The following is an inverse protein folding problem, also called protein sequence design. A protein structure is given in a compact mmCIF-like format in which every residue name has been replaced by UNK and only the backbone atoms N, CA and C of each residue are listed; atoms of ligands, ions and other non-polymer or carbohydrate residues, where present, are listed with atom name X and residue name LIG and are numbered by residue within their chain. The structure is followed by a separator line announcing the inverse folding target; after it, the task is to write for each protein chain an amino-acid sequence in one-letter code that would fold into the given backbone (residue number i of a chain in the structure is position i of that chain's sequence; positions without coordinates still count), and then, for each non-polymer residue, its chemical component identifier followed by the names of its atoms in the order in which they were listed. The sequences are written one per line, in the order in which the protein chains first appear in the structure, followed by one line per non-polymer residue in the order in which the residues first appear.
data_IF_555813318322
#
_entry.id   IF_555813318322
#
_cell.length_a   1.000
_cell.length_b   1.000
_cell.length_c   1.000
_cell.angle_alpha   90.00
_cell.angle_beta   90.00
_cell.angle_gamma   90.00
#
_symmetry.space_group_name_H-M   'P 1'
#
loop_
_entity.id
_entity.type
_entity.pdbx_description
1 polymer ?
#
# COMPACT_ATOMS: atom_id res chain seq x y z
N UNK A 1 0.42 -1.64 16.40
CA UNK A 1 1.47 -3.39 16.67
C UNK A 1 2.22 -3.32 15.81
N UNK A 2 3.54 -3.70 15.45
CA UNK A 2 4.89 -3.61 14.72
C UNK A 2 4.12 -4.81 13.82
N UNK A 3 4.37 -4.56 12.84
CA UNK A 3 3.85 -5.39 11.41
C UNK A 3 4.42 -7.17 11.69
N UNK A 4 6.04 -7.09 11.58
CA UNK A 4 6.96 -8.30 11.71
C UNK A 4 6.33 -9.21 12.94
N UNK A 5 5.84 -8.40 13.94
CA UNK A 5 5.82 -9.11 15.20
C UNK A 5 4.46 -9.87 14.97
N UNK A 6 3.52 -9.01 14.67
CA UNK A 6 1.94 -9.57 14.32
C UNK A 6 2.33 -11.18 13.51
N UNK A 7 3.30 -11.01 12.52
CA UNK A 7 3.39 -12.11 11.87
C UNK A 7 4.37 -13.37 12.69
N UNK A 8 5.46 -12.84 13.02
CA UNK A 8 6.16 -14.08 13.89
C UNK A 8 5.76 -14.15 15.08
N UNK A 9 5.27 -13.47 16.31
CA UNK A 9 4.89 -13.87 17.85
C UNK A 9 3.46 -14.11 17.57
N UNK A 10 2.81 -13.47 16.84
CA UNK A 10 0.74 -13.54 17.30
C UNK A 10 0.60 -14.72 15.69
N UNK A 11 1.28 -14.82 15.32
CA UNK A 11 1.07 -16.24 14.24
C UNK A 11 -0.03 -15.71 13.06
N UNK A 12 -0.21 -14.37 12.69
CA UNK A 12 -0.69 -14.28 11.84
C UNK A 12 -0.24 -14.51 10.48
N UNK A 13 -1.64 -14.95 9.61
CA UNK A 13 -0.82 -15.30 8.45
C UNK A 13 -1.28 -14.30 7.10
N UNK A 14 -1.33 -14.26 6.13
CA UNK A 14 -1.40 -13.32 4.89
C UNK A 14 -2.89 -13.50 4.64
N UNK A 15 -3.52 -12.33 4.62
CA UNK A 15 -4.97 -12.45 4.28
C UNK A 15 -5.63 -12.21 5.28
N UNK A 16 -5.24 -13.17 6.82
CA UNK A 16 -6.32 -12.51 7.81
C UNK A 16 -6.31 -11.15 8.43
N UNK A 17 -5.72 -10.18 7.62
CA UNK A 17 -5.90 -9.14 8.04
C UNK A 17 -6.76 -8.04 6.95
N UNK A 18 -6.35 -6.75 6.59
CA UNK A 18 -7.13 -6.08 5.51
C UNK A 18 -6.21 -6.04 4.16
N UNK A 19 -5.03 -6.78 4.22
CA UNK A 19 -3.73 -7.25 2.98
C UNK A 19 -4.84 -7.85 1.97
N UNK A 20 -6.18 -7.95 2.08
CA UNK A 20 -7.06 -7.78 0.56
C UNK A 20 -7.90 -7.56 0.89
N UNK A 21 -8.48 -6.87 -0.21
CA UNK A 21 -9.73 -6.55 -0.23
C UNK A 21 -9.89 -5.40 0.60
N UNK A 22 -9.07 -4.42 1.10
CA UNK A 22 -9.53 -3.40 1.92
C UNK A 22 -10.68 -2.47 1.86
N UNK A 23 -10.62 -2.35 0.45
CA UNK A 23 -11.64 -1.17 -0.19
C UNK A 23 -12.98 -1.83 -0.26
N UNK A 24 -12.76 -3.12 0.19
CA UNK A 24 -14.68 -4.00 0.10
C UNK A 24 -15.43 -3.95 1.54
N UNK A 25 -14.54 -3.34 2.32
CA UNK A 25 -15.26 -3.08 3.48
C UNK A 25 -17.07 -2.94 3.88
N UNK A 26 -17.02 -2.25 2.58
CA UNK A 26 -18.79 -1.61 2.69
C UNK A 26 -19.51 -2.67 1.77
N UNK A 27 -18.35 -3.39 0.99
CA UNK A 27 -19.71 -4.50 0.70
C UNK A 27 -19.65 -5.60 1.49
N UNK A 28 -20.58 -6.29 2.33
CA UNK A 28 -20.93 -7.07 3.22
C UNK A 28 -20.43 -8.51 2.62
N UNK A 29 -20.99 -8.33 1.19
CA UNK A 29 -20.35 -9.80 0.31
C UNK A 29 -18.70 -10.20 0.06
N UNK A 30 -18.03 -9.43 0.14
CA UNK A 30 -16.81 -9.15 -0.25
C UNK A 30 -15.89 -9.00 0.90
N UNK A 31 -16.50 -9.16 2.07
CA UNK A 31 -15.84 -9.51 3.86
C UNK A 31 -14.67 -10.39 3.18
N UNK A 32 -13.72 -9.88 4.12
CA UNK A 32 -12.16 -10.72 4.77
C UNK A 32 -12.44 -11.85 4.52
N UNK A 33 -11.61 -12.69 3.74
CA UNK A 33 -11.61 -14.34 3.89
C UNK A 33 -11.15 -15.13 5.39
N UNK A 34 -12.54 -14.23 6.62
CA UNK A 34 -12.48 -15.25 7.68
C UNK A 34 -13.36 -16.64 6.96
N UNK A 35 -13.89 -16.75 6.25
CA UNK A 35 -13.91 -17.87 5.27
C UNK A 35 -13.05 -18.84 5.11
N UNK A 36 -12.52 -19.99 5.76
CA UNK A 36 -11.02 -21.04 6.07
C UNK A 36 -11.71 -21.83 4.41
N UNK A 37 -12.63 -21.72 3.51
CA UNK A 37 -12.83 -22.54 2.21
C UNK A 37 -12.94 -21.53 1.22
N UNK A 38 -12.08 -20.68 1.08
CA UNK A 38 -12.17 -20.04 -0.46
C UNK A 38 -10.61 -20.10 -0.60
N UNK A 39 -9.96 -21.73 -1.00
CA UNK A 39 -8.93 -21.70 -1.28
C UNK A 39 -8.60 -20.96 -2.66
N UNK A 40 -9.03 -20.40 -3.99
CA UNK A 40 -8.77 -20.24 -5.40
C UNK A 40 -8.36 -18.40 -5.31
N UNK A 41 -8.33 -18.12 -4.03
CA UNK A 41 -7.27 -16.68 -4.03
C UNK A 41 -6.15 -16.70 -3.37
N UNK A 42 -6.04 -17.52 -2.72
CA UNK A 42 -4.73 -17.61 -1.85
C UNK A 42 -3.97 -18.19 -2.19
N UNK A 43 -3.55 -18.55 -3.56
CA UNK A 43 -2.76 -19.57 -3.55
C UNK A 43 -1.50 -19.23 -4.77
N UNK A 44 -2.29 -17.97 -5.96
CA UNK A 44 -0.76 -17.41 -6.62
C UNK A 44 -0.33 -16.46 -6.65
N UNK A 45 -1.26 -14.72 -6.29
CA UNK A 45 -0.16 -13.84 -6.78
C UNK A 45 -0.29 -13.36 -4.94
N UNK A 46 -1.26 -13.40 -4.50
CA UNK A 46 -0.89 -13.18 -2.88
C UNK A 46 -0.09 -13.68 -1.41
N UNK A 47 0.90 -15.11 -2.24
CA UNK A 47 2.45 -15.14 -1.15
C UNK A 47 3.24 -14.47 -1.58
N UNK A 48 3.35 -13.73 -2.85
CA UNK A 48 4.12 -12.50 -2.96
C UNK A 48 4.52 -11.25 -2.34
N UNK A 49 3.43 -10.54 -2.23
CA UNK A 49 3.03 -9.57 -1.83
C UNK A 49 3.47 -9.59 -0.05
N UNK A 50 2.77 -10.56 0.45
CA UNK A 50 2.51 -10.39 1.75
C UNK A 50 4.40 -11.20 2.35
N UNK A 51 5.13 -11.81 1.61
CA UNK A 51 6.40 -12.69 1.80
C UNK A 51 7.61 -11.54 1.46
N UNK A 52 6.99 -10.46 0.63
CA UNK A 52 7.91 -9.78 0.05
C UNK A 52 8.23 -8.41 1.14
N UNK A 53 6.56 -8.33 1.47
CA UNK A 53 6.11 -6.99 2.04
C UNK A 53 5.89 -7.03 3.74
N UNK A 54 4.72 -7.56 4.02
CA UNK A 54 4.06 -7.47 5.49
C UNK A 54 5.04 -8.04 5.91
N UNK A 55 5.05 -9.44 5.83
CA UNK A 55 5.83 -10.66 7.14
C UNK A 55 7.67 -9.82 6.99
N UNK A 56 7.87 -8.39 5.99
CA UNK A 56 9.44 -7.92 6.19
C UNK A 56 9.42 -6.60 7.38
N UNK A 57 8.45 -5.87 6.95
CA UNK A 57 7.93 -4.93 7.28
C UNK A 57 7.97 -4.94 9.01
N UNK A 58 9.33 -4.36 9.76
CA UNK A 58 9.25 -3.66 10.84
C UNK A 58 9.28 -2.74 11.56
N UNK A 59 8.04 -2.41 11.71
CA UNK A 59 7.54 -0.97 11.95
C UNK A 59 6.46 -0.88 12.17
N UNK A 60 5.41 -0.05 12.94
CA UNK A 60 4.10 -0.19 13.19
C UNK A 60 3.29 0.79 12.78
N UNK A 61 3.71 1.70 11.56
CA UNK A 61 2.99 2.31 10.44
C UNK A 61 1.52 1.45 10.40
N UNK A 62 0.27 2.81 10.38
CA UNK A 62 -0.84 2.52 9.63
C UNK A 62 -0.71 2.41 8.00
N UNK A 63 -1.17 1.11 7.39
CA UNK A 63 -1.11 1.21 5.58
C UNK A 63 -2.83 1.67 5.39
N UNK A 64 -2.78 2.26 4.14
CA UNK A 64 -3.95 2.27 3.38
C UNK A 64 -4.44 0.75 3.31
N UNK A 65 -6.37 0.92 3.60
CA UNK A 65 -7.22 0.14 3.41
C UNK A 65 -6.95 -0.35 1.50
N UNK A 66 -7.04 1.16 0.73
CA UNK A 66 -6.89 0.58 -0.58
C UNK A 66 -5.79 0.52 -0.83
N UNK A 67 -5.67 -0.83 -1.82
CA UNK A 67 -4.99 -0.94 -2.71
C UNK A 67 -4.73 -0.32 -4.21
N UNK A 68 -4.20 0.76 -4.27
CA UNK A 68 -4.67 1.17 -5.69
C UNK A 68 -3.48 0.39 -6.68
N UNK A 69 -5.02 0.07 -7.21
CA UNK A 69 -5.02 -1.29 -8.46
C UNK A 69 -4.06 -1.16 -9.62
N UNK A 70 -2.47 -1.39 -9.25
CA UNK A 70 -1.66 -1.48 -10.76
C UNK A 70 -2.45 -1.98 -12.23
N UNK A 71 -3.34 -2.82 -12.27
CA UNK A 71 -4.19 -3.28 -13.05
C UNK A 71 -5.76 -2.54 -12.40
N UNK A 72 -6.79 -2.19 -12.94
CA UNK A 72 -8.28 -2.43 -12.84
C UNK A 72 -8.71 -2.00 -14.08
N UNK A 73 -8.44 -2.61 -15.27
CA UNK A 73 -8.89 -2.23 -16.41
C UNK A 73 -10.74 -2.44 -16.55
N UNK A 74 -10.86 -3.25 -15.79
CA UNK A 74 -12.51 -3.61 -16.25
C UNK A 74 -13.63 -3.97 -15.18
N UNK A 75 -12.91 -3.42 -13.37
CA UNK A 75 -13.71 -3.88 -12.76
C UNK A 75 -14.91 -3.06 -12.83
N UNK A 76 -16.68 -3.26 -13.06
CA UNK A 76 -17.61 -2.54 -13.49
C UNK A 76 -18.41 -3.04 -12.03
N UNK A 77 -19.07 -2.00 -11.26
CA UNK A 77 -18.79 -0.69 -11.92
C UNK A 77 -17.57 -0.07 -11.59
N UNK A 78 -16.96 0.52 -12.03
CA UNK A 78 -15.95 1.77 -11.48
C UNK A 78 -16.41 2.33 -10.32
N UNK A 79 -15.97 1.91 -9.13
CA UNK A 79 -16.56 2.60 -8.08
C UNK A 79 -16.34 4.01 -8.24
N UNK A 80 -17.13 4.64 -7.95
CA UNK A 80 -18.08 6.40 -8.44
C UNK A 80 -17.19 7.05 -6.90
N UNK A 81 -16.21 6.57 -6.93
CA UNK A 81 -14.74 7.49 -5.85
C UNK A 81 -14.48 8.52 -6.47
N UNK A 82 -14.72 9.92 -6.13
CA UNK A 82 -13.90 11.19 -6.41
C UNK A 82 -12.48 11.28 -6.51
N UNK A 83 -11.98 11.96 -6.87
CA UNK A 83 -10.45 11.98 -6.64
C UNK A 83 -10.32 12.68 -5.13
N UNK A 84 -10.65 13.12 -4.95
CA UNK A 84 -10.88 13.63 -3.24
C UNK A 84 -10.70 11.90 -2.29
N UNK A 85 -11.85 11.41 -2.74
CA UNK A 85 -12.01 10.02 -2.06
C UNK A 85 -10.95 8.73 -1.92
N UNK A 86 -10.34 8.89 -3.06
CA UNK A 86 -9.25 8.35 -3.61
C UNK A 86 -7.82 8.67 -2.87
N UNK A 87 -7.90 10.33 -3.04
CA UNK A 87 -6.56 10.66 -2.31
C UNK A 87 -6.68 10.50 -0.56
N UNK A 88 -7.79 9.97 0.08
CA UNK A 88 -7.51 9.70 1.62
C UNK A 88 -8.23 8.57 2.03
N UNK A 89 -7.82 7.49 1.52
CA UNK A 89 -8.08 5.76 1.84
C UNK A 89 -7.85 5.70 3.07
N UNK A 90 -9.10 5.16 4.30
CA UNK A 90 -8.86 4.69 5.39
C UNK A 90 -7.71 3.72 5.62
N UNK A 91 -7.16 3.83 6.63
CA UNK A 91 -6.04 3.57 7.16
C UNK A 91 -6.44 2.26 8.49
N UNK A 92 -5.10 1.55 7.90
CA UNK A 92 -5.30 0.13 9.31
C UNK A 92 -4.24 -0.25 9.83
N UNK A 93 -4.11 -0.55 10.79
CA UNK A 93 -3.36 -1.52 11.57
C UNK A 93 -3.34 -2.52 12.45
N UNK A 94 -2.50 -3.19 13.00
CA UNK A 94 -2.75 -4.43 14.17
C UNK A 94 -2.64 -3.76 15.73
N UNK A 95 -3.43 -4.30 16.34
CA UNK A 95 -3.66 -3.81 17.43
C UNK A 95 -3.76 -5.12 18.27
N UNK A 96 -3.54 -5.35 20.30
CA UNK A 96 -3.85 -6.20 20.49
C UNK A 96 -5.31 -6.72 21.05
N UNK A 97 -5.66 -7.87 20.86
CA UNK A 97 -7.45 -7.93 20.88
C UNK A 97 -7.81 -7.72 22.32
N UNK A 98 -7.38 -6.97 23.49
CA UNK A 98 -8.13 -6.38 24.42
C UNK A 98 -9.00 -5.18 24.05
N UNK A 99 -8.09 -4.74 23.37
CA UNK A 99 -8.72 -3.40 22.39
C UNK A 99 -10.55 -3.31 22.11
N UNK A 100 -11.36 -2.74 22.47
CA UNK A 100 -12.36 -2.57 21.70
C UNK A 100 -12.49 -2.85 20.53
N UNK A 101 -12.29 -3.96 19.54
CA UNK A 101 -12.53 -4.32 18.07
C UNK A 101 -13.50 -4.54 17.67
N UNK A 102 -14.84 -3.90 17.59
CA UNK A 102 -16.06 -4.70 16.87
C UNK A 102 -16.04 -3.50 15.79
N UNK A 103 -16.82 -4.12 14.54
CA UNK A 103 -17.68 -3.27 13.87
C UNK A 103 -17.95 -2.28 14.31
N UNK A 104 -18.05 -0.95 13.22
CA UNK A 104 -16.88 -0.55 12.28
C UNK A 104 -15.47 -0.19 12.23
N UNK A 105 -14.79 -0.11 13.60
CA UNK A 105 -13.72 0.10 14.00
C UNK A 105 -12.82 -0.53 14.09
N UNK A 106 -12.77 -2.30 13.55
CA UNK A 106 -11.73 -2.88 13.58
C UNK A 106 -13.02 -4.76 13.66
N UNK A 107 -11.65 -5.69 13.72
CA UNK A 107 -12.57 -6.79 13.40
C UNK A 107 -11.30 -7.70 14.72
N UNK A 108 -11.34 -8.67 15.05
CA UNK A 108 -10.72 -9.78 15.51
C UNK A 108 -10.15 -10.90 14.43
N UNK A 109 -8.74 -10.81 14.71
CA UNK A 109 -8.04 -12.23 13.90
C UNK A 109 -8.12 -13.44 14.19
N UNK A 110 -8.97 -13.90 13.48
CA UNK A 110 -8.97 -15.41 13.51
C UNK A 110 -7.63 -16.23 13.65
N UNK A 111 -8.40 -16.89 15.01
CA UNK A 111 -7.08 -17.88 15.65
C UNK A 111 -5.91 -17.32 16.28
N UNK A 112 -5.63 -15.66 16.67
CA UNK A 112 -4.92 -14.89 17.04
C UNK A 112 -4.96 -14.27 18.34
N UNK A 113 -4.57 -13.50 19.08
CA UNK A 113 -4.54 -12.73 19.97
C UNK A 113 -4.64 -11.02 19.21
N UNK A 114 -4.65 -11.25 18.25
CA UNK A 114 -4.87 -9.57 17.28
C UNK A 114 -5.99 -9.32 17.38
N UNK A 115 -6.58 -7.77 16.71
CA UNK A 115 -7.30 -6.95 16.08
C UNK A 115 -6.66 -6.07 15.39
N UNK A 116 -7.54 -6.05 14.17
CA UNK A 116 -7.54 -4.79 13.09
C UNK A 116 -8.67 -3.86 13.63
N UNK A 117 -7.19 -2.78 13.94
CA UNK A 117 -8.51 -1.54 13.85
C UNK A 117 -8.10 -0.83 12.54
N UNK A 118 -9.50 0.06 12.36
CA UNK A 118 -9.43 1.53 11.50
C UNK A 118 -8.42 2.99 12.32
N UNK A 119 -8.03 3.19 11.98
CA UNK A 119 -7.45 4.42 11.92
C UNK A 119 -8.01 5.88 11.99
N UNK A 120 -8.56 6.55 12.62
CA UNK A 120 -8.84 7.74 12.20
C UNK A 120 -8.09 8.86 12.23
N UNK A 121 -8.83 9.89 11.37
CA UNK A 121 -7.97 11.33 10.87
C UNK A 121 -6.99 11.41 11.71
N UNK A 122 -5.56 11.06 12.27
CA UNK A 122 -4.89 12.16 13.38
C UNK A 122 -4.21 10.92 14.44
N UNK A 123 -4.96 9.70 14.69
CA UNK A 123 -5.18 8.57 15.74
C UNK A 123 -3.57 8.16 15.66
N UNK A 124 -2.96 7.61 14.49
CA UNK A 124 -2.13 6.47 14.05
C UNK A 124 -1.51 7.42 12.85
N UNK A 125 -0.01 7.49 12.83
CA UNK A 125 0.58 7.77 12.00
C UNK A 125 0.77 7.13 10.45
N UNK A 126 0.13 7.19 9.71
CA UNK A 126 0.38 6.29 8.26
C UNK A 126 1.01 6.50 7.50
N UNK A 127 1.59 5.48 6.59
CA UNK A 127 2.93 5.64 5.83
C UNK A 127 2.72 6.88 4.99
N UNK A 128 1.62 6.73 4.10
CA UNK A 128 1.56 8.14 3.36
C UNK A 128 1.59 9.19 3.58
N UNK A 129 1.55 9.82 4.84
CA UNK A 129 1.98 11.08 5.39
C UNK A 129 2.84 10.89 5.96
N UNK A 130 4.43 10.27 5.81
CA UNK A 130 5.23 10.68 6.19
C UNK A 130 6.36 10.80 4.98
N UNK A 131 7.43 11.23 5.12
CA UNK A 131 8.63 12.41 3.98
C UNK A 131 8.95 11.04 3.23
N UNK A 132 9.26 11.25 1.86
CA UNK A 132 9.88 10.26 1.14
C UNK A 132 10.99 9.93 1.38
N UNK A 133 11.84 10.71 2.06
CA UNK A 133 12.97 10.29 2.26
C UNK A 133 12.76 8.51 3.37
N UNK A 134 11.75 9.13 4.41
CA UNK A 134 11.59 7.75 5.54
C UNK A 134 11.27 6.93 4.67
N UNK A 135 10.07 7.13 4.09
CA UNK A 135 9.86 6.19 3.03
C UNK A 135 11.14 5.36 2.53
N UNK A 136 11.85 5.70 1.80
CA UNK A 136 12.83 5.30 1.13
C UNK A 136 13.92 4.15 1.77
N UNK A 137 13.78 5.36 3.20
CA UNK A 137 14.55 4.71 4.38
C UNK A 137 14.13 3.23 4.49
N UNK A 138 13.00 3.28 4.78
CA UNK A 138 12.14 1.99 5.53
C UNK A 138 11.88 0.88 4.66
N UNK A 139 11.33 1.06 2.92
CA UNK A 139 12.15 0.31 2.18
C UNK A 139 13.69 -0.57 2.03
N UNK A 140 15.07 0.33 2.39
CA UNK A 140 16.20 -0.02 2.36
C UNK A 140 16.23 -0.95 3.46
N UNK A 141 15.71 -0.16 4.86
CA UNK A 141 16.40 -0.86 5.84
C UNK A 141 15.10 -2.32 6.38
N UNK A 142 14.06 -2.27 5.56
CA UNK A 142 12.99 -4.04 5.59
C UNK A 142 13.05 -4.28 4.73
N UNK A 143 13.96 -3.92 3.53
CA UNK A 143 14.39 -4.78 2.04
C UNK A 143 12.78 -4.95 1.66
N UNK A 144 11.98 -4.30 1.62
CA UNK A 144 10.62 -3.93 1.19
C UNK A 144 10.53 -3.43 -0.51
N UNK A 145 10.23 -4.30 -1.67
CA UNK A 145 9.58 -3.55 -2.65
C UNK A 145 9.03 -2.35 -3.13
N UNK A 146 9.21 -1.46 -3.31
CA UNK A 146 9.05 -0.29 -3.43
C UNK A 146 7.95 0.19 -4.72
N UNK A 147 7.88 -1.24 -5.62
CA UNK A 147 6.67 -0.91 -6.17
C UNK A 147 5.29 -1.67 -5.99
N UNK A 148 5.74 -2.62 -4.90
CA UNK A 148 4.72 -3.47 -3.70
C UNK A 148 4.44 -2.35 -2.76
N UNK A 149 5.35 -1.77 -2.07
CA UNK A 149 5.30 -1.11 -1.03
C UNK A 149 4.08 0.15 -1.47
N UNK A 150 4.11 1.01 -2.26
CA UNK A 150 3.95 2.26 -2.64
C UNK A 150 2.18 2.23 -3.04
N UNK A 151 1.74 0.93 -3.74
CA UNK A 151 0.55 0.41 -4.25
C UNK A 151 -0.45 0.67 -3.11
N UNK A 152 0.20 -0.13 -1.71
CA UNK A 152 -0.03 0.00 -0.29
C UNK A 152 -0.10 1.11 0.34
N UNK A 153 0.46 1.89 0.27
CA UNK A 153 1.05 3.13 1.34
C UNK A 153 1.07 4.60 0.35
N UNK A 154 1.05 4.57 -0.80
CA UNK A 154 1.39 5.72 -1.35
C UNK A 154 -0.03 6.95 -1.35
N UNK A 155 -0.40 7.89 -1.20
CA UNK A 155 -1.52 8.91 -1.42
C UNK A 155 -1.95 8.03 -2.65
N UNK A 156 -1.47 8.11 -3.75
CA UNK A 156 -2.32 7.72 -5.06
C UNK A 156 -1.01 6.72 -6.02
N UNK A 157 -1.35 5.99 -6.80
CA UNK A 157 -0.71 5.23 -7.73
C UNK A 157 -1.59 5.98 -9.35
N UNK A 158 -0.52 6.11 -10.33
CA UNK A 158 -1.36 6.30 -11.29
C UNK A 158 -0.77 6.04 -12.39
N UNK A 159 -0.71 4.83 -12.90
CA UNK A 159 -0.60 4.26 -14.14
C UNK A 159 -1.03 4.82 -15.59
N UNK A 160 -0.53 5.86 -16.05
CA UNK A 160 -0.60 6.40 -17.27
C UNK A 160 0.26 6.39 -17.99
N UNK A 161 0.69 6.21 -19.24
CA UNK A 161 1.65 6.28 -20.47
C UNK A 161 2.08 7.81 -20.61
N UNK A 162 1.49 9.18 -20.94
CA UNK A 162 1.91 10.39 -20.22
C UNK A 162 3.09 10.22 -19.31
N UNK A 163 3.18 9.07 -17.96
CA UNK A 163 3.86 9.09 -17.16
C UNK A 163 5.18 8.11 -17.43
N UNK A 164 5.30 7.80 -18.95
CA UNK A 164 6.79 6.85 -18.70
C UNK A 164 7.77 7.99 -18.40
N UNK A 165 8.35 7.15 -17.55
CA UNK A 165 9.52 7.71 -17.05
C UNK A 165 10.54 8.12 -18.05
N UNK A 166 10.91 7.53 -19.36
CA UNK A 166 12.13 8.01 -20.23
C UNK A 166 11.13 9.44 -21.06
N UNK A 167 10.51 9.99 -20.83
CA UNK A 167 9.49 10.88 -21.62
C UNK A 167 8.93 12.03 -20.93
N UNK A 168 8.67 11.72 -19.62
CA UNK A 168 7.73 12.65 -18.28
C UNK A 168 8.47 13.92 -18.31
N UNK A 169 7.79 14.83 -18.35
CA UNK A 169 8.32 16.70 -18.39
C UNK A 169 8.05 16.90 -16.82
N UNK A 170 8.65 17.60 -16.23
CA UNK A 170 7.95 18.50 -14.87
C UNK A 170 7.17 19.54 -14.88
N UNK A 171 6.53 19.73 -16.21
CA UNK A 171 5.26 20.27 -16.53
C UNK A 171 4.10 19.33 -16.43
N UNK A 172 4.27 17.67 -16.99
CA UNK A 172 3.38 16.93 -16.65
C UNK A 172 3.29 16.24 -15.18
N UNK A 173 4.75 16.60 -14.74
CA UNK A 173 4.43 16.19 -13.22
C UNK A 173 3.95 17.51 -12.18
N UNK A 174 3.27 18.89 -13.08
CA UNK A 174 3.00 19.96 -11.90
C UNK A 174 1.84 19.54 -11.08
N UNK A 175 0.93 18.53 -11.52
CA UNK A 175 -0.46 18.67 -10.25
C UNK A 175 0.04 17.20 -9.76
N UNK A 176 0.81 17.16 -9.53
CA UNK A 176 1.54 15.53 -8.90
C UNK A 176 2.69 16.39 -7.88
N UNK A 177 3.11 17.35 -8.17
CA UNK A 177 3.90 17.75 -7.25
C UNK A 177 3.45 18.44 -6.11
N UNK A 178 2.15 19.45 -6.55
CA UNK A 178 1.34 19.93 -6.03
C UNK A 178 0.30 19.56 -4.80
N UNK A 179 0.42 18.34 -4.63
CA UNK A 179 -0.14 17.26 -4.03
C UNK A 179 1.23 17.04 -2.73
N UNK A 180 1.97 17.54 -2.84
CA UNK A 180 3.26 17.41 -1.68
C UNK A 180 2.87 16.06 -0.93
N UNK A 181 2.76 15.39 -1.52
CA UNK A 181 1.94 13.63 -0.85
C UNK A 181 2.81 12.74 -1.36
N UNK A 182 3.41 11.56 -0.84
CA UNK A 182 3.66 10.06 -1.52
C UNK A 182 3.24 9.79 -2.85
N UNK A 183 3.29 9.78 -4.02
CA UNK A 183 2.68 9.47 -5.33
C UNK A 183 3.57 8.76 -6.06
N UNK A 184 3.44 7.60 -6.58
CA UNK A 184 3.44 6.18 -7.75
C UNK A 184 3.31 6.84 -8.56
N UNK A 185 4.18 7.14 -10.19
CA UNK A 185 3.27 7.41 -10.94
C UNK A 185 4.52 6.39 -11.89
N UNK A 186 3.90 5.29 -12.81
CA UNK A 186 4.40 5.18 -13.69
C UNK A 186 3.55 4.73 -14.97
N UNK A 187 4.10 4.05 -16.56
CA UNK A 187 3.72 4.05 -17.78
C UNK A 187 2.70 2.69 -17.55
N UNK A 188 1.60 2.71 -18.43
CA UNK A 188 0.97 1.32 -18.45
C UNK A 188 1.55 0.08 -18.38
N UNK A 189 3.30 -0.09 -19.27
CA UNK A 189 4.13 -0.78 -18.93
C UNK A 189 4.49 -1.18 -17.75
N UNK A 190 4.32 -2.43 -17.51
CA UNK A 190 4.69 -2.75 -15.64
C UNK A 190 6.19 -2.64 -15.34
N UNK A 191 6.91 -3.28 -16.58
CA UNK A 191 8.38 -3.53 -16.69
C UNK A 191 9.13 -2.33 -16.46
N UNK A 192 8.56 -1.33 -16.84
CA UNK A 192 9.60 -0.12 -16.99
C UNK A 192 9.72 0.78 -15.43
N UNK A 193 10.59 1.46 -15.37
CA UNK A 193 11.32 2.25 -14.51
C UNK A 193 9.36 2.77 -13.93
N UNK A 194 9.50 3.30 -12.70
CA UNK A 194 8.67 4.32 -11.85
C UNK A 194 8.87 5.47 -11.46
N UNK A 195 8.25 5.87 -11.44
CA UNK A 195 8.46 7.63 -10.43
C UNK A 195 7.53 7.57 -9.21
N UNK A 196 8.38 7.78 -8.00
CA UNK A 196 7.64 7.92 -6.75
C UNK A 196 8.42 9.94 -6.49
N UNK A 197 7.24 10.54 -6.58
CA UNK A 197 7.02 11.78 -6.37
C UNK A 197 6.43 12.49 -5.18
N UNK A 198 7.22 13.53 -4.54
CA UNK A 198 6.78 14.13 -3.15
C UNK A 198 7.18 15.44 -3.02
N UNK A 199 5.99 16.69 -3.73
CA UNK A 199 6.37 17.68 -3.79
C UNK A 199 7.50 18.01 -4.80
N UNK A 200 8.73 18.64 -4.64
CA UNK A 200 9.32 19.06 -5.80
C UNK A 200 10.16 17.23 -6.19
N UNK A 201 10.54 16.87 -4.53
CA UNK A 201 11.12 15.56 -4.78
C UNK A 201 10.78 14.67 -5.88
N UNK A 202 11.65 13.58 -6.72
CA UNK A 202 11.57 12.89 -7.48
C UNK A 202 12.48 11.84 -7.45
N UNK A 203 12.22 10.51 -7.50
CA UNK A 203 13.26 9.47 -7.50
C UNK A 203 12.63 8.54 -8.45
N UNK A 204 13.11 7.83 -10.04
CA UNK A 204 13.09 6.87 -10.40
C UNK A 204 13.74 5.74 -9.51
N UNK A 205 12.69 4.67 -9.93
CA UNK A 205 12.87 3.39 -9.44
C UNK A 205 12.81 2.35 -10.64
N UNK A 206 13.53 1.01 -10.39
CA UNK A 206 12.51 -0.08 -11.28
C UNK A 206 12.20 -0.82 -10.03
N UNK A 207 11.33 -1.80 -10.49
CA UNK A 207 10.37 -2.49 -9.97
C UNK A 207 11.26 -3.69 -9.69
N UNK A 208 11.35 -4.25 -8.25
CA UNK A 208 11.90 -4.67 -7.35
C UNK A 208 12.66 -4.20 -6.45
N UNK A 209 13.34 -2.85 -6.99
CA UNK A 209 14.29 -1.74 -5.55
C UNK A 209 13.42 -2.18 -4.02
N UNK A 210 14.29 -2.47 -3.70
CA UNK A 210 15.73 -2.74 -3.56
C UNK A 210 16.03 -3.58 -3.54
N UNK A 211 15.42 -4.96 -3.91
CA UNK A 211 15.46 -6.11 -4.42
C UNK A 211 16.35 -6.17 -5.56
N UNK A 212 17.80 -6.63 -5.71
CA UNK A 212 18.18 -6.89 -7.28
C UNK A 212 17.87 -5.13 -8.08
N UNK A 213 18.01 -3.94 -7.59
CA UNK A 213 18.47 -3.26 -8.38
C UNK A 213 18.95 -1.83 -7.40
N UNK A 214 20.33 -0.97 -8.33
CA UNK A 214 20.87 0.20 -7.92
C UNK A 214 19.63 1.35 -7.49
N UNK A 215 19.06 2.15 -7.16
CA UNK A 215 18.11 3.47 -7.08
C UNK A 215 18.90 4.41 -8.06
N UNK A 216 18.13 4.70 -9.42
CA UNK A 216 18.70 5.72 -10.18
C UNK A 216 18.46 6.55 -9.82
N UNK A 217 19.31 7.72 -9.04
CA UNK A 217 19.57 8.94 -8.71
C UNK A 217 19.72 9.81 -9.64
N UNK A 218 18.95 10.96 -10.17
CA UNK A 218 19.09 11.26 -11.54
C UNK A 218 18.24 12.93 -10.92
N UNK A 219 19.52 13.86 -10.98
CA UNK A 219 19.34 15.33 -10.72
C UNK A 219 18.33 15.64 -11.69
N UNK A 220 16.72 16.05 -11.86
CA UNK A 220 16.06 16.78 -12.54
C UNK A 220 17.09 18.04 -13.22
N UNK A 221 17.26 18.07 -14.66
CA UNK A 221 17.20 19.01 -15.52
C UNK A 221 16.60 19.80 -15.65
#
# INVERSE_FOLDING_TARGET
MNWKEAYDNHGVKCGQGLERFADSLWMEKFRISAYPTDKTAMEYAEKDVCKHMFTRMNFNYAMNTRIAPMHMPDIYPKPHVSLQELSTPQTWCYVRASLTCSMPHGHHVPGTGLSIKLVEPGEDVALRDLPMEKILDLAKTNILDLGELLPNAAHIMWPHDKYDPDNVTSEDLSLVKAFNRPTMIMSTDVKKARLFVQGDNVVKFQPGWPQGSVPLEMPLQ
#
